data_IF_687940932946
#
_entry.id   IF_687940932946
#
_cell.length_a   1.000
_cell.length_b   1.000
_cell.length_c   1.000
_cell.angle_alpha   90.00
_cell.angle_beta   90.00
_cell.angle_gamma   90.00
#
_symmetry.space_group_name_H-M   'P 1'
#
loop_
_entity.id
_entity.type
_entity.pdbx_description
1 polymer ?
#
# COMPACT_ATOMS: atom_id res chain seq x y z
N UNK A 1 -4.96 -7.25 12.15
CA UNK A 1 -4.73 -6.44 10.58
C UNK A 1 -3.39 -5.30 10.82
N UNK A 2 -2.30 -5.79 10.57
CA UNK A 2 -1.25 -4.86 10.64
C UNK A 2 -0.87 -3.64 10.71
N UNK A 3 -0.69 -2.93 11.38
CA UNK A 3 -0.95 -1.51 10.79
C UNK A 3 -0.56 -0.51 9.89
N UNK A 4 0.38 -1.31 9.07
CA UNK A 4 0.67 -1.12 7.94
C UNK A 4 -0.31 -1.32 6.72
N UNK A 5 -1.09 -2.43 6.42
CA UNK A 5 -1.81 -2.47 5.54
C UNK A 5 -3.14 -1.66 5.97
N UNK A 6 -3.37 -1.15 7.15
CA UNK A 6 -4.32 -0.09 7.30
C UNK A 6 -3.69 1.12 6.54
N UNK A 7 -2.61 1.73 6.81
CA UNK A 7 -1.90 2.27 5.73
C UNK A 7 -1.89 2.30 4.60
N UNK A 8 -1.75 1.16 4.04
CA UNK A 8 -1.70 1.02 2.89
C UNK A 8 -3.26 1.22 1.93
N UNK A 9 -3.97 0.66 2.79
CA UNK A 9 -5.45 0.86 2.08
C UNK A 9 -5.78 2.07 2.37
N UNK A 10 -5.42 3.21 3.12
CA UNK A 10 -5.97 4.18 3.26
C UNK A 10 -5.61 5.19 2.07
N UNK A 11 -4.22 4.90 1.85
CA UNK A 11 -3.38 5.25 1.12
C UNK A 11 -4.25 4.85 -0.56
N UNK A 12 -4.40 4.52 -0.46
CA UNK A 12 -5.02 3.87 -2.04
C UNK A 12 -6.30 3.60 -2.25
N UNK A 13 -7.17 4.33 -1.05
CA UNK A 13 -8.47 4.98 -1.13
C UNK A 13 -8.41 5.99 -2.04
N UNK A 14 -7.52 6.69 -1.82
CA UNK A 14 -7.23 8.29 -3.36
C UNK A 14 -7.19 7.71 -4.23
N UNK A 15 -6.81 6.24 -4.72
CA UNK A 15 -6.42 5.79 -6.29
C UNK A 15 -7.79 4.70 -6.75
N UNK A 16 -8.95 4.83 -6.01
CA UNK A 16 -10.03 3.67 -6.69
C UNK A 16 -10.45 3.61 -7.99
N UNK A 17 -9.88 5.30 -8.97
CA UNK A 17 -10.87 5.50 -9.89
C UNK A 17 -9.39 4.71 -11.20
N UNK A 18 -8.60 3.87 -10.24
CA UNK A 18 -7.75 3.66 -11.20
C UNK A 18 -7.72 1.63 -11.08
N UNK A 19 -8.12 0.67 -12.29
CA UNK A 19 -8.45 -0.11 -12.51
C UNK A 19 -7.71 -0.59 -11.00
N UNK A 20 -6.22 -0.77 -11.64
CA UNK A 20 -4.87 -1.50 -10.54
C UNK A 20 -5.48 -1.36 -8.51
N UNK A 21 -5.63 0.34 -9.09
CA UNK A 21 -5.95 0.67 -7.74
C UNK A 21 -6.78 0.49 -6.79
N UNK A 22 -7.74 -0.30 -7.45
CA UNK A 22 -9.26 -0.44 -7.05
C UNK A 22 -9.17 -2.29 -6.80
N UNK A 23 -7.96 -2.92 -7.75
CA UNK A 23 -8.00 -4.28 -7.67
C UNK A 23 -7.15 -4.57 -6.10
N UNK A 24 -6.15 -3.97 -5.89
CA UNK A 24 -5.27 -4.40 -4.75
C UNK A 24 -5.92 -3.85 -3.42
N UNK A 25 -6.60 -2.77 -3.37
CA UNK A 25 -7.73 -2.14 -2.33
C UNK A 25 -8.66 -3.28 -1.99
N UNK A 26 -9.28 -3.68 -3.21
CA UNK A 26 -10.51 -5.58 -3.04
C UNK A 26 -9.01 -6.33 -2.73
N UNK A 27 -7.90 -6.48 -2.73
CA UNK A 27 -7.33 -7.85 -2.01
C UNK A 27 -6.81 -7.44 -1.02
N UNK A 28 -6.95 -5.94 -0.52
CA UNK A 28 -6.11 -6.12 0.93
C UNK A 28 -8.12 -6.27 1.72
N UNK A 29 -8.89 -5.88 1.46
CA UNK A 29 -9.99 -5.60 2.13
C UNK A 29 -11.03 -7.04 2.62
N UNK A 30 -10.73 -7.64 1.13
CA UNK A 30 -11.18 -8.92 1.18
C UNK A 30 -9.87 -10.47 1.78
N UNK A 31 -9.26 -9.94 1.72
CA UNK A 31 -7.97 -10.94 1.96
C UNK A 31 -7.82 -10.90 3.36
N UNK A 32 -7.50 -12.02 4.15
CA UNK A 32 -7.28 -12.11 5.77
C UNK A 32 -5.58 -12.19 5.69
N UNK A 33 -4.71 -10.97 4.97
CA UNK A 33 -3.77 -11.05 5.24
C UNK A 33 -3.21 -11.06 6.92
N UNK A 34 -2.30 -11.93 7.05
CA UNK A 34 -1.18 -11.59 8.79
C UNK A 34 -0.78 -10.34 8.39
N UNK A 35 0.06 -10.25 7.68
CA UNK A 35 1.16 -9.03 7.26
C UNK A 35 0.94 -8.89 5.78
N UNK A 36 2.30 -8.15 5.66
CA UNK A 36 2.84 -7.07 4.65
C UNK A 36 3.26 -7.93 3.39
N UNK A 37 3.78 -9.04 4.11
CA UNK A 37 4.51 -9.92 3.26
C UNK A 37 3.84 -10.87 2.58
N UNK A 38 2.60 -11.63 3.24
CA UNK A 38 1.39 -12.45 2.54
C UNK A 38 0.72 -11.73 1.65
N UNK A 39 0.51 -10.05 1.93
CA UNK A 39 0.04 -9.39 0.83
C UNK A 39 0.68 -9.25 -0.12
N UNK A 40 2.08 -9.22 -0.43
CA UNK A 40 2.87 -8.86 -1.44
C UNK A 40 3.14 -10.07 -2.25
N UNK A 41 2.95 -11.23 -1.80
CA UNK A 41 3.08 -12.67 -2.56
C UNK A 41 1.74 -12.72 -3.31
N UNK A 42 0.61 -11.71 -2.62
CA UNK A 42 -0.50 -12.15 -3.70
C UNK A 42 -0.56 -11.33 -4.94
N UNK A 43 0.42 -10.38 -4.77
CA UNK A 43 0.08 -9.14 -5.90
C UNK A 43 0.76 -9.88 -7.56
N UNK A 44 -0.31 -9.17 -8.63
CA UNK A 44 0.74 -9.60 -9.75
C UNK A 44 1.61 -8.62 -10.19
N UNK A 45 2.55 -8.53 -11.25
CA UNK A 45 3.50 -8.28 -11.88
C UNK A 45 2.95 -6.33 -11.51
N UNK A 46 1.97 -5.87 -12.85
CA UNK A 46 1.45 -4.74 -13.00
C UNK A 46 0.88 -4.02 -11.25
N UNK A 47 -0.04 -4.94 -10.78
CA UNK A 47 -0.17 -4.76 -9.52
C UNK A 47 1.14 -3.87 -8.06
N UNK A 48 2.15 -4.81 -8.74
CA UNK A 48 3.49 -4.23 -7.53
C UNK A 48 4.37 -2.73 -8.70
N UNK A 49 4.31 -2.56 -9.71
CA UNK A 49 4.79 -1.74 -10.25
C UNK A 49 3.66 -0.51 -9.84
N UNK A 50 2.21 -0.68 -9.67
CA UNK A 50 1.36 0.42 -9.66
C UNK A 50 1.80 0.64 -7.56
N UNK A 51 1.74 -0.02 -7.44
CA UNK A 51 1.95 0.31 -5.84
C UNK A 51 3.02 0.74 -5.47
N UNK A 52 4.36 0.45 -6.25
CA UNK A 52 5.42 0.81 -5.95
C UNK A 52 5.19 2.72 -6.60
N UNK A 53 4.96 2.98 -7.36
CA UNK A 53 4.68 4.42 -7.61
C UNK A 53 3.32 5.54 -6.45
N UNK A 54 2.81 4.36 -6.06
CA UNK A 54 1.80 5.10 -5.22
C UNK A 54 2.58 4.96 -3.59
N UNK A 55 3.22 4.20 -3.51
CA UNK A 55 3.66 4.45 -2.16
C UNK A 55 4.94 5.63 -2.22
N UNK A 56 5.80 5.58 -3.41
CA UNK A 56 6.98 6.83 -3.68
C UNK A 56 6.22 7.97 -3.26
N UNK A 57 4.47 8.12 -3.98
CA UNK A 57 4.26 9.14 -3.58
C UNK A 57 3.47 9.56 -2.61
N UNK A 58 2.61 9.04 -1.75
CA UNK A 58 2.46 8.65 -0.67
C UNK A 58 3.25 9.16 0.85
N UNK A 59 4.32 8.34 0.62
CA UNK A 59 5.41 8.40 1.42
C UNK A 59 6.62 10.09 1.24
N UNK A 60 6.57 10.26 0.09
CA UNK A 60 6.85 12.14 0.13
C UNK A 60 5.83 12.95 0.09
N UNK A 61 4.73 12.26 0.56
CA UNK A 61 3.80 13.42 1.12
C UNK A 61 3.70 13.31 2.26
N UNK A 62 3.74 11.88 2.53
CA UNK A 62 3.65 12.23 4.65
C UNK A 62 4.96 12.59 5.29
N UNK A 63 5.85 11.93 4.62
CA UNK A 63 7.08 13.08 4.93
C UNK A 63 6.79 14.73 4.99
N UNK A 64 6.48 15.50 4.42
CA UNK A 64 6.04 16.68 4.27
C UNK A 64 5.04 17.36 5.10
N UNK A 65 4.31 16.38 5.69
CA UNK A 65 3.40 16.75 6.57
C UNK A 65 4.11 16.13 7.50
N UNK A 66 5.22 15.17 7.89
CA UNK A 66 6.14 15.31 8.91
C UNK A 66 5.15 14.10 10.09
N UNK A 67 4.48 13.60 8.72
CA UNK A 67 3.83 12.16 9.56
C UNK A 67 4.85 10.71 8.77
N UNK A 68 5.56 11.12 10.32
CA UNK A 68 6.54 9.63 10.22
C UNK A 68 6.21 8.47 10.48
N UNK A 69 5.39 8.55 11.30
CA UNK A 69 4.51 7.30 11.16
C UNK A 69 4.29 5.99 9.81
N UNK A 70 3.35 7.41 9.31
CA UNK A 70 2.89 6.73 7.71
C UNK A 70 3.76 6.41 7.05
N UNK A 71 4.97 7.32 7.30
CA UNK A 71 6.07 7.05 5.93
C UNK A 71 6.74 5.71 6.37
N UNK A 72 6.89 5.61 7.71
CA UNK A 72 7.78 4.17 8.51
C UNK A 72 6.96 3.09 7.74
N UNK A 73 5.37 3.14 7.95
CA UNK A 73 4.77 1.90 8.02
C UNK A 73 4.46 1.52 6.51
N UNK A 74 4.40 2.43 5.50
CA UNK A 74 4.32 2.47 3.90
C UNK A 74 6.00 2.09 3.37
N UNK A 75 7.07 2.49 4.05
CA UNK A 75 8.40 1.91 3.52
C UNK A 75 8.18 0.44 3.93
N UNK A 76 8.17 0.04 4.87
CA UNK A 76 7.83 -1.40 4.87
C UNK A 76 7.25 -2.25 3.65
N UNK A 77 5.81 -1.57 3.08
CA UNK A 77 5.40 -2.28 1.99
C UNK A 77 6.10 -2.26 0.83
N UNK A 78 6.63 -1.13 0.98
CA UNK A 78 7.98 -0.58 -0.02
C UNK A 78 9.24 -1.32 -0.03
N UNK A 79 9.71 -2.09 0.69
CA UNK A 79 10.52 -2.61 0.50
C UNK A 79 10.25 -4.08 0.19
N UNK A 80 9.65 -4.85 0.33
CA UNK A 80 8.97 -6.08 -0.46
C UNK A 80 8.61 -6.08 -1.64
N UNK A 81 8.22 -4.79 -2.39
CA UNK A 81 8.17 -4.57 -3.63
C UNK A 81 9.17 -4.75 -4.64
#
# INVERSE_FOLDING_TARGET
MDTTLGYLRESLSNHLEHGIGQNIYRKIVSGRYANEEEFVEHLEEREMEFLNQVLEHEMKYALNEQDHKRTRELNEVYELL
#
